data_IF_949857552313
#
_entry.id   IF_949857552313
#
_cell.length_a   1.000
_cell.length_b   1.000
_cell.length_c   1.000
_cell.angle_alpha   90.00
_cell.angle_beta   90.00
_cell.angle_gamma   90.00
#
_symmetry.space_group_name_H-M   'P 1'
#
loop_
_entity.id
_entity.type
_entity.pdbx_description
1 polymer ?
#
# COMPACT_ATOMS: atom_id res chain seq x y z
N UNK A 1 16.41 5.83 -2.92
CA UNK A 1 15.59 6.24 -2.00
C UNK A 1 16.16 6.82 -0.66
N UNK A 2 15.87 7.59 0.44
CA UNK A 2 16.32 8.66 1.57
C UNK A 2 15.90 7.74 2.77
N UNK A 3 14.79 8.27 3.33
CA UNK A 3 13.77 7.67 4.16
C UNK A 3 13.08 6.64 3.53
N UNK A 4 13.62 5.62 4.71
CA UNK A 4 13.00 4.42 4.22
C UNK A 4 12.34 3.39 5.06
N UNK A 5 11.25 2.77 4.70
CA UNK A 5 10.22 2.14 5.64
C UNK A 5 11.01 0.48 5.85
N UNK A 6 10.71 -0.24 6.55
CA UNK A 6 10.89 -2.27 6.55
C UNK A 6 9.62 -2.60 5.89
N UNK A 7 9.48 -3.64 6.48
CA UNK A 7 8.47 -4.56 6.50
C UNK A 7 7.17 -4.30 6.52
N UNK A 8 6.12 -4.29 5.65
CA UNK A 8 4.40 -4.77 6.28
C UNK A 8 4.09 -6.02 6.14
N UNK A 9 3.05 -6.25 7.18
CA UNK A 9 2.89 -7.65 7.08
C UNK A 9 0.87 -7.71 6.95
N UNK A 10 0.64 -8.33 5.92
CA UNK A 10 -0.72 -8.64 5.96
C UNK A 10 -1.07 -10.15 5.83
N UNK A 11 -2.78 -9.73 6.68
CA UNK A 11 -3.49 -11.38 6.58
C UNK A 11 -4.60 -11.27 7.00
N UNK A 12 -5.19 -12.46 6.03
CA UNK A 12 -7.31 -12.69 6.03
C UNK A 12 -7.24 -12.92 6.60
N UNK A 13 -8.13 -13.27 7.62
CA UNK A 13 -9.15 -13.85 8.54
C UNK A 13 -10.79 -13.71 7.83
N UNK A 14 -11.41 -14.84 8.86
CA UNK A 14 -12.56 -14.89 8.90
C UNK A 14 -13.43 -13.29 8.98
N UNK A 15 -14.29 -13.18 7.85
CA UNK A 15 -14.66 -11.39 8.08
C UNK A 15 -13.54 -9.96 7.97
N UNK A 16 -12.71 -10.40 7.24
CA UNK A 16 -11.25 -9.11 7.62
C UNK A 16 -10.22 -9.15 7.03
N UNK A 17 -9.47 -8.40 7.05
CA UNK A 17 -8.15 -8.33 6.79
C UNK A 17 -7.22 -7.91 8.09
N UNK A 18 -6.42 -8.17 8.15
CA UNK A 18 -5.38 -6.96 8.97
C UNK A 18 -4.01 -6.62 8.27
N UNK A 19 -3.02 -5.29 8.27
CA UNK A 19 -2.21 -5.09 8.41
C UNK A 19 -1.65 -4.28 9.16
N UNK A 20 -0.14 -4.58 9.28
CA UNK A 20 0.82 -4.30 10.30
C UNK A 20 1.96 -4.00 9.70
N UNK A 21 3.10 -2.24 10.50
CA UNK A 21 4.13 -2.13 10.25
C UNK A 21 4.59 -1.24 11.29
N UNK A 22 5.65 -1.22 11.62
CA UNK A 22 6.14 -0.30 12.49
C UNK A 22 6.54 1.45 12.37
N UNK A 23 6.70 1.78 12.96
CA UNK A 23 6.48 3.46 12.75
C UNK A 23 8.00 4.04 12.80
N UNK A 24 8.76 3.49 12.48
CA UNK A 24 10.29 3.89 11.65
C UNK A 24 10.54 4.18 10.42
N UNK A 25 10.92 5.57 10.10
CA UNK A 25 11.73 5.80 9.05
C UNK A 25 13.17 6.32 9.37
N UNK A 26 13.98 5.13 8.60
CA UNK A 26 15.38 4.92 8.97
C UNK A 26 16.19 5.41 7.50
N UNK A 27 17.13 6.51 7.97
CA UNK A 27 18.21 6.88 6.84
C UNK A 27 19.56 6.17 6.87
N UNK A 28 19.63 4.72 6.22
CA UNK A 28 20.63 4.28 6.18
C UNK A 28 20.33 3.31 7.36
N UNK A 29 21.27 3.44 8.31
CA UNK A 29 21.21 2.80 9.59
C UNK A 29 20.93 3.09 10.87
N UNK A 30 20.78 4.27 10.43
CA UNK A 30 20.21 5.76 11.65
C UNK A 30 18.37 5.76 11.25
N UNK A 31 17.91 5.39 12.75
CA UNK A 31 16.94 5.27 13.19
C UNK A 31 16.17 6.63 13.48
N UNK A 32 15.84 7.50 12.08
CA UNK A 32 15.91 8.84 12.35
C UNK A 32 14.75 9.38 12.51
N UNK A 33 13.57 8.97 12.59
CA UNK A 33 12.13 8.85 12.80
C UNK A 33 11.18 7.98 13.22
N UNK A 34 11.34 7.72 14.75
CA UNK A 34 10.59 7.02 15.34
C UNK A 34 9.21 6.87 15.34
N UNK A 35 8.44 7.85 14.92
CA UNK A 35 6.58 8.15 14.98
C UNK A 35 6.05 8.00 14.10
N UNK A 36 6.27 7.66 12.64
CA UNK A 36 5.47 7.82 11.30
C UNK A 36 4.78 6.84 11.22
N UNK A 37 3.93 6.96 10.32
CA UNK A 37 2.40 6.30 9.90
C UNK A 37 2.92 5.46 8.69
N UNK A 38 3.30 4.25 8.21
CA UNK A 38 3.20 3.86 6.95
C UNK A 38 2.09 2.57 6.37
N UNK A 39 1.06 2.98 7.46
CA UNK A 39 -0.24 2.52 7.25
C UNK A 39 -1.24 3.84 6.56
N UNK A 40 -2.07 3.75 5.55
CA UNK A 40 -3.11 5.01 5.61
C UNK A 40 -4.37 4.10 5.25
N UNK A 41 -5.15 4.99 6.04
CA UNK A 41 -7.09 4.34 5.51
C UNK A 41 -7.01 4.93 3.91
N UNK A 42 -7.50 3.88 2.92
CA UNK A 42 -7.96 5.18 1.70
C UNK A 42 -9.17 5.55 1.74
N UNK A 43 -10.16 4.64 1.84
CA UNK A 43 -11.77 5.02 1.73
C UNK A 43 -12.07 3.82 3.38
N UNK A 44 -13.49 4.07 3.58
CA UNK A 44 -14.56 2.64 4.40
C UNK A 44 -14.27 1.38 4.36
N UNK A 45 -13.60 0.89 3.08
CA UNK A 45 -13.34 -0.40 2.75
C UNK A 45 -11.98 -0.66 2.89
N UNK A 46 -11.15 -0.03 2.55
CA UNK A 46 -9.87 -0.26 1.60
C UNK A 46 -8.43 0.77 3.13
N UNK A 47 -7.54 -0.18 3.09
CA UNK A 47 -6.33 0.16 4.01
C UNK A 47 -5.12 -0.66 2.84
N UNK A 48 -3.86 0.85 3.30
CA UNK A 48 -2.98 0.79 2.17
C UNK A 48 -1.70 0.77 3.40
N UNK A 49 -0.72 -0.60 3.29
CA UNK A 49 0.28 -0.16 3.54
C UNK A 49 1.80 -0.18 2.90
N UNK A 50 2.72 0.43 3.06
CA UNK A 50 4.03 0.68 2.40
C UNK A 50 4.97 0.63 2.83
N UNK A 51 6.18 -0.33 1.83
CA UNK A 51 7.88 -0.27 1.90
C UNK A 51 8.43 0.85 1.42
N UNK A 52 9.59 0.76 1.78
CA UNK A 52 10.83 1.67 0.76
C UNK A 52 10.73 3.19 1.18
N UNK A 53 10.81 3.65 0.07
CA UNK A 53 10.74 5.27 0.56
C UNK A 53 9.42 5.80 0.97
N UNK A 54 9.96 6.94 1.48
CA UNK A 54 8.76 7.28 2.29
C UNK A 54 7.86 8.63 1.94
N UNK A 55 9.47 9.31 1.02
CA UNK A 55 9.02 10.75 0.29
C UNK A 55 7.65 9.78 -0.46
N UNK A 56 8.57 8.53 -1.72
CA UNK A 56 7.39 8.28 -2.85
C UNK A 56 6.00 7.61 -2.18
N UNK A 57 6.20 7.33 -1.24
CA UNK A 57 4.90 7.09 -0.48
C UNK A 57 3.79 7.77 -0.21
N UNK A 58 4.56 9.42 0.08
CA UNK A 58 3.64 10.57 0.34
C UNK A 58 2.77 11.10 -0.77
N UNK A 59 3.81 11.12 -1.55
CA UNK A 59 3.16 11.24 -3.11
C UNK A 59 2.20 10.36 -3.38
N UNK A 60 2.32 9.12 -3.22
CA UNK A 60 1.36 8.29 -3.63
C UNK A 60 -0.02 7.91 -2.81
N UNK A 61 -0.07 8.69 -1.75
CA UNK A 61 -0.69 8.99 -0.77
C UNK A 61 -1.98 10.08 -1.01
N UNK A 62 -0.77 11.40 -1.69
CA UNK A 62 -1.76 12.36 -2.43
C UNK A 62 -2.82 12.62 -3.03
N UNK A 63 -1.98 11.18 -4.52
CA UNK A 63 -2.62 11.21 -5.41
C UNK A 63 -3.94 10.33 -5.40
N UNK A 64 -3.36 9.43 -4.71
CA UNK A 64 -4.64 8.49 -4.21
C UNK A 64 -5.82 8.93 -3.42
N UNK A 65 -4.85 9.71 -2.36
CA UNK A 65 -6.62 10.50 -1.97
C UNK A 65 -7.34 11.76 -2.63
N UNK A 66 -6.62 12.44 -3.39
CA UNK A 66 -7.56 13.06 -4.84
C UNK A 66 -8.77 11.98 -5.28
N UNK A 67 -8.04 11.12 -6.03
CA UNK A 67 -8.76 10.22 -6.97
C UNK A 67 -10.11 9.71 -5.60
N UNK A 68 -9.66 9.39 -4.22
CA UNK A 68 -11.18 9.34 -3.64
C UNK A 68 -11.91 9.99 -3.53
N UNK A 69 -11.96 11.30 -2.94
CA UNK A 69 -12.33 12.68 -3.00
C UNK A 69 -13.27 13.12 -4.24
N UNK A 70 -12.57 13.12 -5.50
CA UNK A 70 -13.08 13.40 -6.76
C UNK A 70 -14.32 12.31 -7.23
N UNK A 71 -13.96 10.79 -6.86
CA UNK A 71 -15.08 9.81 -6.36
C UNK A 71 -16.22 9.55 -5.21
N UNK A 72 -16.01 10.68 -3.93
CA UNK A 72 -16.87 10.66 -3.29
C UNK A 72 -17.85 11.69 -3.68
N UNK A 73 -17.38 12.88 -4.43
CA UNK A 73 -17.80 14.01 -5.47
C UNK A 73 -18.85 14.09 -6.23
N UNK A 74 -19.16 12.62 -6.53
CA UNK A 74 -20.06 12.14 -7.76
C UNK A 74 -21.23 11.71 -7.32
N UNK A 75 -20.63 11.41 -5.82
CA UNK A 75 -22.04 11.38 -5.14
C UNK A 75 -23.29 10.10 -5.90
N UNK A 76 -23.15 9.37 -6.56
CA UNK A 76 -23.65 8.62 -7.67
C UNK A 76 -23.78 7.01 -6.83
N UNK A 77 -23.31 6.65 -5.63
CA UNK A 77 -23.73 6.04 -4.79
C UNK A 77 -22.58 4.36 -4.90
N UNK A 78 -21.30 5.04 -5.98
CA UNK A 78 -20.40 3.87 -6.30
C UNK A 78 -19.36 4.21 -5.43
N UNK A 79 -18.52 3.38 -4.98
CA UNK A 79 -16.97 3.82 -4.48
C UNK A 79 -15.76 2.75 -4.60
N UNK A 80 -14.35 3.37 -4.60
CA UNK A 80 -13.20 2.24 -5.53
C UNK A 80 -13.02 1.27 -4.33
N UNK A 81 -13.70 -0.44 -5.11
CA UNK A 81 -13.29 -1.29 -4.43
C UNK A 81 -12.15 -1.62 -3.79
N UNK A 82 -11.89 -2.20 -3.24
CA UNK A 82 -9.57 -2.68 -2.83
C UNK A 82 -9.33 -3.28 -4.38
N UNK A 83 -10.32 -4.12 -5.10
CA UNK A 83 -9.43 -4.73 -6.27
C UNK A 83 -9.18 -3.74 -7.22
N UNK A 84 -9.98 -2.88 -7.11
CA UNK A 84 -10.07 -1.17 -7.86
C UNK A 84 -8.80 -0.51 -7.92
N UNK A 85 -8.64 0.14 -6.37
CA UNK A 85 -7.39 0.43 -6.01
C UNK A 85 -6.25 -0.41 -6.12
N UNK A 86 -6.15 -1.45 -6.30
CA UNK A 86 -5.04 -2.74 -6.31
C UNK A 86 -4.66 -2.75 -8.21
N UNK A 87 -5.47 -2.48 -8.71
CA UNK A 87 -5.50 -2.22 -10.26
C UNK A 87 -4.53 -1.13 -10.76
N UNK A 88 -5.41 -0.13 -10.13
CA UNK A 88 -4.82 1.22 -10.45
C UNK A 88 -3.87 1.58 -9.80
N UNK A 89 -3.07 1.42 -8.70
CA UNK A 89 -2.03 1.33 -8.43
C UNK A 89 -0.55 0.81 -9.19
N UNK A 90 -1.20 -0.46 -9.58
CA UNK A 90 -0.52 -1.43 -10.32
C UNK A 90 -0.01 -0.92 -11.71
N UNK A 91 -1.16 -0.20 -12.34
CA UNK A 91 -1.03 0.41 -13.48
C UNK A 91 0.53 1.56 -13.41
N UNK A 92 0.04 2.60 -12.43
CA UNK A 92 0.51 3.87 -11.71
C UNK A 92 2.08 3.18 -11.49
N UNK A 93 2.25 2.40 -11.23
CA UNK A 93 3.98 1.89 -10.80
C UNK A 93 4.55 1.47 -12.04
N UNK A 94 3.81 0.95 -12.75
CA UNK A 94 4.44 0.20 -13.66
C UNK A 94 4.34 1.17 -15.23
N UNK A 95 3.28 2.34 -14.68
CA UNK A 95 3.96 3.49 -16.06
C UNK A 95 5.32 4.13 -15.34
N UNK A 96 5.31 4.38 -13.81
CA UNK A 96 6.49 4.87 -13.61
C UNK A 96 8.18 4.01 -13.56
N UNK A 97 7.96 3.28 -13.74
CA UNK A 97 8.96 1.88 -13.68
C UNK A 97 9.25 1.95 -15.48
N UNK A 98 8.34 2.67 -16.37
CA UNK A 98 8.67 2.47 -17.91
C UNK A 98 9.06 3.62 -18.81
N UNK A 99 9.26 4.77 -17.74
CA UNK A 99 10.01 5.94 -17.70
C UNK A 99 11.49 5.92 -17.33
N UNK A 100 11.49 4.79 -16.84
CA UNK A 100 12.88 4.65 -15.92
C UNK A 100 13.05 5.34 -14.66
N UNK A 101 11.63 5.76 -13.69
CA UNK A 101 11.60 6.69 -12.85
C UNK A 101 10.40 5.95 -11.66
N UNK A 102 11.55 4.48 -11.35
CA UNK A 102 9.82 3.95 -10.76
C UNK A 102 9.98 5.21 -9.09
N UNK A 103 8.44 4.69 -9.03
CA UNK A 103 8.40 4.91 -7.00
C UNK A 103 8.56 3.94 -6.71
N UNK A 104 9.74 3.92 -5.60
CA UNK A 104 10.48 2.85 -5.05
C UNK A 104 9.61 2.28 -3.60
N UNK A 105 8.58 1.73 -4.06
CA UNK A 105 7.71 1.19 -2.67
C UNK A 105 6.95 -0.21 -2.87
N UNK A 106 6.75 -0.78 -2.13
CA UNK A 106 6.46 -1.97 -2.31
C UNK A 106 5.19 -1.92 -1.23
N UNK A 107 4.00 -2.23 -2.08
CA UNK A 107 2.48 -1.71 -1.63
C UNK A 107 2.00 -2.85 -1.23
N UNK A 108 1.41 -2.72 0.22
CA UNK A 108 -0.02 -3.88 0.29
C UNK A 108 -1.34 -3.21 0.12
N UNK A 109 -2.16 -3.70 -0.33
CA UNK A 109 -3.70 -3.16 -0.43
C UNK A 109 -4.35 -4.22 0.12
N UNK A 110 -4.95 -4.03 1.42
CA UNK A 110 -6.02 -4.65 2.32
C UNK A 110 -7.55 -4.22 2.46
N UNK A 111 -8.57 -4.88 2.23
CA UNK A 111 -9.63 -4.57 1.97
C UNK A 111 -11.10 -5.48 2.54
N UNK A 112 -12.32 -4.83 2.75
CA UNK A 112 -13.10 -6.10 2.79
C UNK A 112 -14.59 -5.15 1.82
N UNK A 113 -14.89 -5.51 0.95
CA UNK A 113 -16.14 -5.46 0.17
C UNK A 113 -16.82 -6.58 -0.42
N UNK A 114 -18.24 -6.10 0.06
CA UNK A 114 -19.31 -7.23 -0.25
C UNK A 114 -19.12 -8.31 0.48
N UNK A 115 -19.08 -8.26 1.88
CA UNK A 115 -18.12 -9.23 2.69
C UNK A 115 -16.82 -10.53 2.26
N UNK A 116 -16.42 -9.84 0.87
CA UNK A 116 -15.47 -10.10 1.04
C UNK A 116 -14.00 -9.51 1.09
N UNK A 117 -13.30 -10.51 1.44
CA UNK A 117 -12.00 -10.19 2.41
C UNK A 117 -10.65 -9.82 1.24
N UNK A 118 -9.83 -9.00 0.93
CA UNK A 118 -8.90 -8.48 -0.20
C UNK A 118 -7.42 -8.52 0.14
N UNK A 119 -6.94 -8.46 0.04
CA UNK A 119 -5.23 -8.36 0.28
C UNK A 119 -4.44 -8.71 -0.73
N UNK A 120 -3.79 -7.88 -1.74
CA UNK A 120 -2.98 -7.33 -2.55
C UNK A 120 -1.45 -6.62 -2.30
N UNK A 121 -0.82 -7.19 -3.23
CA UNK A 121 0.64 -6.97 -3.23
C UNK A 121 1.08 -6.11 -4.71
N UNK A 122 1.87 -5.47 -4.75
CA UNK A 122 2.65 -4.53 -5.89
C UNK A 122 3.69 -4.00 -5.27
N UNK A 123 4.52 -4.73 -6.77
CA UNK A 123 6.03 -4.00 -6.28
C UNK A 123 6.36 -2.85 -7.36
N UNK A 124 7.13 -1.91 -7.10
CA UNK A 124 7.98 -0.71 -7.65
C UNK A 124 8.03 -1.19 -9.69
N UNK A 125 7.96 -2.69 -10.04
CA UNK A 125 8.24 -3.32 -11.16
C UNK A 125 7.12 -3.09 -11.72
N UNK A 126 5.72 -3.14 -10.95
CA UNK A 126 4.20 -3.31 -11.29
C UNK A 126 3.87 -4.77 -11.24
N UNK A 127 4.68 -5.61 -10.65
CA UNK A 127 4.59 -7.21 -10.10
C UNK A 127 3.16 -7.13 -9.48
N UNK A 128 2.26 -7.28 -9.64
CA UNK A 128 0.68 -7.46 -9.05
C UNK A 128 0.00 -9.03 -8.39
N UNK A 129 -0.50 -9.80 -7.34
CA UNK A 129 -0.41 -10.88 -6.85
C UNK A 129 -1.64 -10.42 -5.56
N UNK A 130 -2.25 -11.41 -5.93
CA UNK A 130 -3.18 -11.43 -4.18
C UNK A 130 -2.99 -12.77 -3.56
N UNK A 131 -3.09 -12.46 -2.45
CA UNK A 131 -2.43 -14.36 -1.27
C UNK A 131 -3.43 -13.97 0.05
N UNK A 132 -3.50 -15.03 0.56
CA UNK A 132 -3.84 -15.09 2.12
C UNK A 132 -2.79 -14.46 2.96
N UNK A 133 -1.63 -14.25 2.88
CA UNK A 133 -1.07 -13.81 3.50
C UNK A 133 0.35 -13.01 2.68
N UNK A 134 0.96 -11.84 3.06
CA UNK A 134 1.78 -11.31 2.43
C UNK A 134 2.70 -10.49 3.50
N UNK A 135 3.89 -10.41 3.16
CA UNK A 135 4.55 -9.87 3.80
C UNK A 135 5.69 -8.58 3.02
N UNK A 136 6.56 -7.68 3.13
CA UNK A 136 7.52 -6.98 2.44
C UNK A 136 8.87 -6.98 3.15
N UNK A 137 10.11 -6.70 2.57
CA UNK A 137 11.26 -6.60 2.63
C UNK A 137 11.85 -7.63 3.64
N UNK A 138 12.52 -7.86 4.53
CA UNK A 138 12.67 -8.77 5.28
C UNK A 138 12.00 -9.49 6.07
N UNK A 139 10.50 -8.97 5.87
CA UNK A 139 9.09 -9.93 6.89
C UNK A 139 8.82 -10.89 5.46
N UNK A 140 9.33 -10.71 4.32
CA UNK A 140 9.15 -11.82 3.26
C UNK A 140 9.92 -12.99 3.28
N UNK A 141 11.03 -13.14 4.45
CA UNK A 141 11.93 -14.02 4.79
C UNK A 141 11.66 -14.91 5.85
N UNK A 142 11.02 -14.08 6.79
CA UNK A 142 11.52 -14.29 7.88
C UNK A 142 9.73 -14.45 8.74
N UNK A 143 8.95 -14.08 8.30
CA UNK A 143 7.56 -14.24 8.50
C UNK A 143 6.17 -14.50 7.77
N UNK A 144 7.08 -15.13 6.47
CA UNK A 144 5.55 -15.44 5.94
C UNK A 144 5.35 -16.83 5.40
#
# INVERSE_FOLDING_TARGET
PMVTGTSVLGLKFSGGVILAADTVGSYGSLARFRGISRLRKVNDSTVLGASGDYADFQHLQQVLEQMVIDEELLGDGHSSSPRAIHSWLTRVLYNRRSKINPLWNTVLIGGVCNGESFLGYVDMLGVAYEAPSLATGFGAYLAQ
#
